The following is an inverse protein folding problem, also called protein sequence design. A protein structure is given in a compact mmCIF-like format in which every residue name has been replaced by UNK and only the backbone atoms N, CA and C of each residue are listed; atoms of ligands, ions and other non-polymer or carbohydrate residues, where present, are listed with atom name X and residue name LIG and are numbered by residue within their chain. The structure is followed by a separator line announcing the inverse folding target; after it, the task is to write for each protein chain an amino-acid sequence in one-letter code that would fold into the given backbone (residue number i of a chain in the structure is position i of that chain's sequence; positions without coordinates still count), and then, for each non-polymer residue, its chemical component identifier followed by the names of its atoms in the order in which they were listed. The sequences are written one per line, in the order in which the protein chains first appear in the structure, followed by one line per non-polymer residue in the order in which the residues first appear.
data_IF_071171704743
#
_entry.id   IF_071171704743
#
_cell.length_a   1.000
_cell.length_b   1.000
_cell.length_c   1.000
_cell.angle_alpha   90.00
_cell.angle_beta   90.00
_cell.angle_gamma   90.00
#
_symmetry.space_group_name_H-M   'P 1'
#
loop_
_entity.id
_entity.type
_entity.pdbx_description
1 polymer ?
#
# COMPACT_ATOMS: atom_id res chain seq x y z
N UNK A 1 75.14 18.78 2.33
CA UNK A 1 75.11 18.01 1.70
C UNK A 1 74.86 16.76 2.31
N UNK A 2 73.59 16.83 1.50
CA UNK A 2 72.54 15.53 1.80
C UNK A 2 73.16 14.16 1.60
N UNK A 3 72.55 12.83 1.81
CA UNK A 3 71.19 12.78 1.29
C UNK A 3 70.48 11.59 2.09
N UNK A 4 69.13 11.21 2.11
CA UNK A 4 68.30 10.27 2.19
C UNK A 4 67.26 10.63 3.40
N UNK A 5 65.91 10.40 3.17
CA UNK A 5 65.03 10.24 2.38
C UNK A 5 64.66 8.86 2.84
N UNK A 6 63.53 8.82 3.73
CA UNK A 6 62.38 7.71 3.32
C UNK A 6 60.98 7.97 4.09
N UNK A 7 59.50 8.09 3.18
CA UNK A 7 58.54 7.92 3.83
C UNK A 7 58.08 6.75 4.02
N UNK A 8 57.20 6.02 4.61
CA UNK A 8 56.29 5.54 4.71
C UNK A 8 55.48 4.83 6.12
N UNK A 9 54.55 4.75 6.14
CA UNK A 9 53.46 3.81 6.51
C UNK A 9 52.94 5.14 7.86
N UNK A 10 51.12 5.07 7.76
CA UNK A 10 50.42 4.58 7.02
C UNK A 10 49.72 3.75 8.06
N UNK A 11 48.37 4.11 8.68
CA UNK A 11 47.41 3.34 8.95
C UNK A 11 47.90 2.96 10.63
N UNK A 12 47.17 3.67 11.27
CA UNK A 12 46.71 2.60 12.60
C UNK A 12 45.63 4.06 13.30
N UNK A 13 44.81 4.50 12.29
CA UNK A 13 43.12 5.39 12.51
C UNK A 13 42.45 4.37 13.55
N UNK A 14 42.54 4.13 14.82
CA UNK A 14 41.57 3.24 15.54
C UNK A 14 39.83 3.30 15.08
N UNK A 15 39.75 2.73 14.59
CA UNK A 15 37.83 3.22 14.49
C UNK A 15 37.47 3.01 15.40
N UNK A 16 37.50 3.92 16.06
CA UNK A 16 36.57 4.64 17.70
C UNK A 16 35.43 4.42 17.08
N UNK A 17 34.70 4.16 15.78
CA UNK A 17 32.84 4.16 15.42
C UNK A 17 32.98 2.60 15.85
N UNK A 18 33.37 1.49 16.00
CA UNK A 18 32.81 0.04 16.58
C UNK A 18 32.28 -0.21 17.70
N UNK A 19 31.96 0.59 18.41
CA UNK A 19 30.90 0.55 19.57
C UNK A 19 29.92 1.44 19.89
N UNK A 20 29.54 2.28 19.35
CA UNK A 20 28.00 2.57 18.96
C UNK A 20 27.70 2.10 18.04
N UNK A 21 27.71 1.00 17.31
CA UNK A 21 26.93 -0.09 16.17
C UNK A 21 27.00 -1.55 16.71
N UNK A 22 27.05 -1.54 18.01
CA UNK A 22 26.90 -2.88 18.84
C UNK A 22 25.32 -2.84 19.27
N UNK A 23 24.31 -1.72 19.69
CA UNK A 23 22.88 -1.67 20.21
C UNK A 23 21.92 -1.06 20.03
N UNK A 24 22.16 -1.15 18.75
CA UNK A 24 20.25 -0.33 17.92
C UNK A 24 19.46 -1.52 17.06
N UNK A 25 19.06 -2.33 18.23
CA UNK A 25 17.90 -3.01 18.06
C UNK A 25 16.98 -2.40 16.53
N UNK A 26 17.90 -2.81 15.42
CA UNK A 26 16.86 -2.31 14.22
C UNK A 26 15.28 -3.27 14.18
N UNK A 27 14.36 -2.56 14.63
CA UNK A 27 13.00 -3.20 14.69
C UNK A 27 13.03 -4.15 13.19
N UNK A 28 12.98 -5.12 13.22
CA UNK A 28 12.74 -6.42 12.27
C UNK A 28 11.32 -6.59 12.15
N UNK A 29 11.21 -6.67 10.88
CA UNK A 29 9.84 -7.05 10.82
C UNK A 29 9.25 -8.21 10.62
N UNK A 30 8.56 -8.24 11.86
CA UNK A 30 8.34 -9.66 12.99
C UNK A 30 7.19 -10.87 12.19
N UNK A 31 7.64 -11.88 12.02
CA UNK A 31 6.19 -12.52 11.73
C UNK A 31 4.92 -12.40 12.03
N UNK A 32 4.79 -11.40 13.20
CA UNK A 32 3.19 -11.31 14.08
C UNK A 32 2.94 -9.43 12.98
N UNK A 33 3.93 -9.13 12.36
CA UNK A 33 3.80 -7.72 11.75
C UNK A 33 3.25 -8.26 10.37
N UNK A 34 4.07 -9.53 9.65
CA UNK A 34 3.28 -10.21 8.46
C UNK A 34 1.34 -10.65 8.68
N UNK A 35 1.71 -11.27 9.72
CA UNK A 35 0.09 -11.92 9.95
C UNK A 35 -1.32 -10.77 10.03
N UNK A 36 -0.62 -9.55 10.60
CA UNK A 36 -1.77 -8.67 11.01
C UNK A 36 -1.99 -7.75 9.36
N UNK A 37 -0.69 -7.35 8.49
CA UNK A 37 -1.01 -7.32 7.46
C UNK A 37 -1.71 -8.13 6.97
N UNK A 38 -1.88 -9.53 6.37
CA UNK A 38 -2.48 -10.42 5.77
C UNK A 38 -4.37 -9.97 6.21
N UNK A 39 -4.03 -10.50 7.90
CA UNK A 39 -5.46 -9.89 8.33
C UNK A 39 -6.06 -8.96 7.88
N UNK A 40 -5.18 -7.54 7.72
CA UNK A 40 -5.87 -6.52 7.17
C UNK A 40 -6.03 -6.82 5.49
N UNK A 41 -4.72 -7.06 5.08
CA UNK A 41 -5.51 -7.38 3.31
C UNK A 41 -7.27 -8.52 3.19
N UNK A 42 -7.18 -9.09 3.92
CA UNK A 42 -8.22 -10.02 3.75
C UNK A 42 -9.32 -9.21 4.13
N UNK A 43 -9.61 -8.16 4.89
CA UNK A 43 -10.57 -7.18 5.30
C UNK A 43 -10.44 -6.38 4.25
N UNK A 44 -10.40 -6.05 3.70
CA UNK A 44 -9.61 -4.97 2.33
C UNK A 44 -10.45 -5.78 1.40
N UNK A 45 -10.24 -6.94 0.74
CA UNK A 45 -10.69 -7.87 0.09
C UNK A 45 -12.16 -8.10 0.10
N UNK A 46 -12.55 -8.49 1.52
CA UNK A 46 -13.51 -8.04 1.92
C UNK A 46 -15.01 -7.36 1.33
N UNK A 47 -14.61 -6.23 2.42
CA UNK A 47 -15.05 -4.87 2.10
C UNK A 47 -14.91 -4.32 0.92
N UNK A 48 -13.91 -4.79 -0.40
CA UNK A 48 -14.20 -5.02 -1.92
C UNK A 48 -15.46 -5.69 -2.59
N UNK A 49 -15.56 -7.05 -2.24
CA UNK A 49 -16.37 -7.85 -2.37
C UNK A 49 -17.97 -7.26 -2.21
N UNK A 50 -17.81 -7.09 -1.06
CA UNK A 50 -18.92 -6.47 -0.59
C UNK A 50 -19.36 -5.10 -1.34
N UNK A 51 -18.36 -4.25 -1.22
CA UNK A 51 -18.58 -2.83 -2.36
C UNK A 51 -19.62 -3.15 -3.45
N UNK A 52 -18.28 -4.27 -4.45
CA UNK A 52 -19.26 -4.52 -5.72
C UNK A 52 -20.55 -5.26 -5.70
N UNK A 53 -20.71 -6.13 -4.84
CA UNK A 53 -22.10 -6.85 -4.88
C UNK A 53 -22.76 -5.21 -4.29
N UNK A 54 -22.62 -4.46 -3.74
CA UNK A 54 -23.90 -3.25 -3.67
C UNK A 54 -23.84 -2.27 -4.62
N UNK A 55 -22.25 -2.04 -5.08
CA UNK A 55 -22.82 -1.41 -6.55
C UNK A 55 -23.51 -2.00 -7.58
N UNK A 56 -23.42 -3.39 -8.05
CA UNK A 56 -24.61 -4.40 -8.73
C UNK A 56 -25.93 -3.72 -8.46
N UNK A 57 -25.68 -4.07 -7.12
CA UNK A 57 -27.86 -4.12 -6.84
C UNK A 57 -27.89 -2.74 -7.04
N UNK A 58 -27.43 -1.61 -6.72
CA UNK A 58 -27.83 -0.24 -7.18
C UNK A 58 -28.17 -0.12 -8.22
N UNK A 59 -26.98 -0.22 -9.16
CA UNK A 59 -27.26 -0.54 -10.72
C UNK A 59 -28.41 -1.16 -11.12
N UNK A 60 -28.73 -2.45 -10.58
CA UNK A 60 -30.05 -3.26 -11.07
C UNK A 60 -31.39 -2.18 -10.58
N UNK A 61 -31.39 -1.16 -9.35
CA UNK A 61 -32.00 -0.61 -8.70
C UNK A 61 -32.20 0.43 -10.03
N UNK A 62 -31.58 1.56 -10.26
CA UNK A 62 -30.99 2.70 -11.19
C UNK A 62 -31.77 2.44 -13.06
N UNK A 63 -31.35 1.80 -13.11
CA UNK A 63 -31.53 1.28 -14.72
C UNK A 63 -32.73 1.18 -15.50
N UNK A 64 -33.68 0.21 -13.94
CA UNK A 64 -35.49 0.25 -14.53
C UNK A 64 -35.99 1.64 -14.50
N UNK A 65 -35.32 2.64 -13.25
CA UNK A 65 -36.06 3.77 -13.04
C UNK A 65 -35.85 4.75 -14.38
N UNK A 66 -34.65 4.83 -15.02
CA UNK A 66 -34.22 5.48 -16.40
C UNK A 66 -34.83 4.68 -17.40
N UNK A 67 -35.29 3.11 -17.70
CA UNK A 67 -36.14 2.65 -18.47
C UNK A 67 -37.71 3.19 -18.90
N UNK A 68 -38.22 2.98 -17.77
CA UNK A 68 -39.46 3.60 -17.04
C UNK A 68 -39.22 5.11 -17.52
N UNK A 69 -38.79 6.12 -17.18
CA UNK A 69 -39.05 7.05 -17.62
C UNK A 69 -38.67 7.53 -19.19
N UNK A 70 -37.58 7.02 -19.65
CA UNK A 70 -37.29 6.94 -21.29
C UNK A 70 -38.57 6.64 -21.61
N UNK A 71 -39.40 5.80 -21.11
CA UNK A 71 -40.57 4.38 -21.82
C UNK A 71 -41.73 5.60 -21.67
N UNK A 72 -41.88 5.53 -20.83
CA UNK A 72 -43.62 6.46 -20.60
C UNK A 72 -43.58 7.61 -20.20
N UNK A 73 -42.36 8.64 -20.15
CA UNK A 73 -42.20 10.00 -20.50
C UNK A 73 -43.42 10.36 -21.65
N UNK A 74 -43.28 10.00 -22.46
CA UNK A 74 -44.63 10.74 -23.77
C UNK A 74 -45.99 10.01 -23.54
N UNK A 75 -46.15 9.02 -22.90
CA UNK A 75 -47.25 8.59 -22.70
C UNK A 75 -47.97 9.42 -21.73
N UNK A 76 -47.12 9.80 -20.19
CA UNK A 76 -48.39 10.66 -19.50
C UNK A 76 -48.12 11.60 -19.50
N UNK A 77 -47.33 12.30 -20.68
CA UNK A 77 -47.62 13.44 -21.11
C UNK A 77 -48.87 13.70 -21.39
N UNK A 78 -49.06 12.89 -22.19
CA UNK A 78 -50.19 12.68 -23.65
C UNK A 78 -51.58 12.39 -22.72
N UNK A 79 -50.99 11.81 -21.56
CA UNK A 79 -52.46 11.15 -20.69
C UNK A 79 -52.64 12.21 -19.40
N UNK A 80 -51.54 13.63 -19.39
CA UNK A 80 -52.01 14.76 -18.46
C UNK A 80 -51.73 13.93 -17.23
N UNK A 81 -50.96 13.18 -16.55
CA UNK A 81 -50.80 12.41 -15.42
C UNK A 81 -49.32 12.70 -15.07
N UNK A 82 -48.27 13.34 -15.82
CA UNK A 82 -47.15 13.31 -15.96
C UNK A 82 -45.98 13.88 -14.25
N UNK A 83 -47.44 14.55 -13.21
CA UNK A 83 -47.06 14.97 -12.38
C UNK A 83 -47.12 13.77 -11.47
N UNK A 84 -48.29 12.84 -11.36
CA UNK A 84 -48.35 11.83 -10.34
C UNK A 84 -47.27 10.69 -10.74
N UNK A 85 -46.94 10.18 -12.09
CA UNK A 85 -45.84 9.65 -12.68
C UNK A 85 -44.53 10.57 -12.27
N UNK A 86 -43.83 11.50 -12.21
CA UNK A 86 -42.91 12.14 -11.78
C UNK A 86 -42.71 11.81 -10.22
N UNK A 87 -43.20 12.42 -9.31
CA UNK A 87 -43.44 12.48 -8.09
C UNK A 87 -42.42 11.18 -7.34
N UNK A 88 -43.23 10.02 -7.55
CA UNK A 88 -42.49 8.84 -7.06
C UNK A 88 -41.37 8.10 -7.30
N UNK A 89 -41.30 8.50 -8.87
CA UNK A 89 -40.09 8.21 -9.38
C UNK A 89 -38.70 9.16 -9.09
N UNK A 90 -39.06 10.46 -8.71
CA UNK A 90 -37.74 11.32 -8.06
C UNK A 90 -38.11 10.55 -6.28
N UNK A 91 -38.56 10.07 -5.78
CA UNK A 91 -38.40 9.63 -4.61
C UNK A 91 -37.11 8.57 -4.89
N UNK A 92 -37.88 7.52 -4.86
CA UNK A 92 -37.11 6.59 -5.66
C UNK A 92 -35.81 6.29 -6.48
N UNK A 93 -35.36 7.55 -7.24
CA UNK A 93 -34.34 8.05 -8.10
C UNK A 93 -33.11 8.36 -6.43
N UNK A 94 -33.79 9.32 -5.58
CA UNK A 94 -33.32 9.77 -4.56
C UNK A 94 -32.68 8.72 -3.04
N UNK A 95 -33.43 7.76 -3.18
CA UNK A 95 -33.29 6.53 -2.51
C UNK A 95 -31.85 5.63 -3.07
N UNK A 96 -31.85 5.88 -4.02
CA UNK A 96 -30.86 4.97 -4.83
C UNK A 96 -29.86 6.08 -4.57
N UNK A 97 -29.44 7.46 -4.82
CA UNK A 97 -28.72 8.62 -4.65
C UNK A 97 -28.15 9.09 -3.89
N UNK A 98 -28.58 8.52 -1.86
CA UNK A 98 -28.44 8.46 -0.93
C UNK A 98 -27.69 7.44 -0.72
N UNK A 99 -27.99 6.07 -1.63
CA UNK A 99 -27.39 4.83 -1.03
C UNK A 99 -26.12 4.38 -1.93
N UNK A 100 -25.72 5.74 -3.16
CA UNK A 100 -24.64 5.61 -3.89
C UNK A 100 -23.48 6.62 -3.49
N UNK A 101 -24.11 7.41 -2.92
CA UNK A 101 -23.35 8.28 -2.04
C UNK A 101 -22.97 8.12 -0.89
N UNK A 102 -23.59 6.91 0.03
CA UNK A 102 -22.67 5.76 1.43
C UNK A 102 -22.09 4.62 0.54
N UNK A 103 -22.00 4.06 -0.59
CA UNK A 103 -21.29 3.61 -1.63
C UNK A 103 -19.70 4.48 -1.80
N UNK A 104 -19.91 5.56 -2.51
CA UNK A 104 -18.68 6.86 -2.52
C UNK A 104 -17.67 6.75 -1.34
N UNK A 105 -18.44 7.75 -0.53
CA UNK A 105 -17.50 7.23 0.88
C UNK A 105 -16.70 6.34 1.48
N UNK A 106 -17.19 4.84 1.02
CA UNK A 106 -16.71 3.89 1.68
C UNK A 106 -15.80 3.45 0.72
N UNK A 107 -16.03 3.49 -0.60
CA UNK A 107 -14.70 3.55 -1.41
C UNK A 107 -13.21 4.35 -1.02
N UNK A 108 -13.93 5.79 -0.71
CA UNK A 108 -13.06 6.42 -0.29
C UNK A 108 -11.99 6.35 0.81
N UNK A 109 -12.83 5.49 2.17
CA UNK A 109 -12.38 5.06 2.66
C UNK A 109 -11.67 3.70 3.05
N UNK A 110 -11.78 2.65 2.11
CA UNK A 110 -11.09 1.67 1.21
C UNK A 110 -9.33 2.41 0.87
N UNK A 111 -9.97 3.00 -0.32
CA UNK A 111 -9.01 3.73 -0.87
C UNK A 111 -8.03 4.01 -0.14
N UNK A 112 -8.01 5.41 1.23
CA UNK A 112 -7.10 5.80 1.87
C UNK A 112 -6.58 4.39 2.63
N UNK A 113 -7.24 3.56 3.19
CA UNK A 113 -6.64 2.53 3.84
C UNK A 113 -5.56 1.65 2.79
N UNK A 114 -6.13 1.41 1.93
CA UNK A 114 -5.03 0.60 0.95
C UNK A 114 -3.76 1.86 0.95
N UNK A 115 -3.69 3.10 0.25
CA UNK A 115 -2.82 3.81 0.28
C UNK A 115 -1.71 4.30 1.81
N UNK A 116 -2.19 3.84 3.28
CA UNK A 116 -1.79 4.06 4.09
C UNK A 116 -1.14 2.55 4.46
N UNK A 117 -1.59 1.75 4.22
CA UNK A 117 -0.76 0.09 4.46
C UNK A 117 0.53 0.18 3.47
N UNK A 118 -0.20 0.58 2.02
CA UNK A 118 1.27 0.95 1.03
C UNK A 118 2.13 1.70 1.80
N UNK A 119 1.81 3.00 2.02
CA UNK A 119 2.85 4.23 2.42
C UNK A 119 3.62 3.33 4.08
N UNK A 120 3.06 2.72 4.67
CA UNK A 120 3.70 1.98 5.74
C UNK A 120 4.64 0.49 5.64
N UNK A 121 4.27 0.31 4.42
CA UNK A 121 5.03 -0.68 3.49
C UNK A 121 6.46 0.01 2.92
N UNK A 122 6.35 0.69 2.19
CA UNK A 122 7.51 1.65 1.55
C UNK A 122 8.20 2.54 2.72
N UNK A 123 7.90 2.83 3.54
CA UNK A 123 8.15 2.94 4.91
C UNK A 123 9.53 2.29 5.62
N UNK A 124 9.00 0.78 5.76
CA UNK A 124 9.45 -0.17 6.20
C UNK A 124 10.84 -0.38 5.40
N UNK A 125 10.54 -0.43 3.74
CA UNK A 125 11.46 -0.35 2.71
C UNK A 125 12.54 0.22 2.99
N UNK A 126 11.78 1.39 2.79
CA UNK A 126 13.17 2.74 2.81
C UNK A 126 13.99 2.28 4.48
N UNK A 127 13.43 2.16 5.01
CA UNK A 127 14.22 1.70 6.83
C UNK A 127 15.29 0.88 6.30
N UNK A 128 14.61 -0.85 5.82
CA UNK A 128 15.48 -1.67 5.83
C UNK A 128 16.81 -1.77 4.39
N UNK A 129 16.10 -0.83 3.34
CA UNK A 129 16.93 -0.72 2.25
C UNK A 129 18.84 -0.57 2.40
N UNK A 130 18.82 0.20 3.77
CA UNK A 130 20.57 0.70 3.70
C UNK A 130 21.15 -0.30 4.50
N UNK A 131 20.43 -1.43 5.07
CA UNK A 131 20.83 -2.26 5.91
C UNK A 131 21.21 -3.68 5.03
N UNK A 132 20.13 -3.62 4.31
CA UNK A 132 20.38 -4.72 2.90
C UNK A 132 21.52 -4.39 2.20
N UNK A 133 21.30 -2.67 1.66
CA UNK A 133 22.73 -2.52 0.85
C UNK A 133 24.51 -2.74 1.47
N UNK A 134 24.30 -2.61 2.78
CA UNK A 134 25.28 -2.43 3.61
C UNK A 134 26.71 -3.48 3.31
N UNK A 135 25.99 -5.10 2.91
CA UNK A 135 27.10 -5.67 2.49
C UNK A 135 27.40 -5.96 0.80
N UNK A 136 28.38 -5.33 0.79
CA UNK A 136 29.11 -6.14 -0.39
C UNK A 136 29.54 -7.26 0.33
N UNK A 137 28.47 -8.42 0.61
CA UNK A 137 28.51 -9.99 1.25
C UNK A 137 29.87 -10.79 0.95
N UNK A 138 30.30 -10.54 -0.36
CA UNK A 138 31.41 -10.89 -1.25
C UNK A 138 32.61 -10.62 -0.31
N UNK A 139 32.92 -8.91 -0.29
CA UNK A 139 34.16 -8.98 -0.11
C UNK A 139 34.33 -8.96 1.20
N UNK A 140 33.28 -9.22 2.14
CA UNK A 140 33.57 -8.96 3.66
C UNK A 140 33.40 -10.76 3.54
N UNK A 141 32.82 -11.65 3.39
CA UNK A 141 32.96 -12.90 3.46
C UNK A 141 34.56 -13.35 3.28
N UNK A 142 35.10 -12.90 1.78
CA UNK A 142 36.43 -13.17 1.55
C UNK A 142 37.48 -12.78 2.79
N UNK A 143 37.27 -11.57 3.53
CA UNK A 143 38.09 -11.21 4.46
C UNK A 143 37.67 -12.01 5.78
N UNK A 144 36.72 -12.08 6.00
CA UNK A 144 36.64 -13.50 6.93
C UNK A 144 37.35 -14.67 6.81
N UNK A 145 36.51 -15.45 5.66
CA UNK A 145 37.52 -16.27 5.18
C UNK A 145 39.33 -16.59 5.35
N UNK A 146 39.64 -15.58 5.22
CA UNK A 146 41.08 -15.50 5.36
C UNK A 146 41.77 -15.13 6.85
N UNK A 147 40.95 -14.53 7.42
CA UNK A 147 41.32 -14.77 9.14
C UNK A 147 40.82 -15.82 9.39
N UNK A 148 39.70 -16.53 9.68
CA UNK A 148 39.90 -17.64 9.84
C UNK A 148 40.97 -19.27 9.11
N UNK A 149 41.18 -19.06 7.86
CA UNK A 149 41.95 -19.64 7.67
C UNK A 149 43.66 -19.44 8.17
N UNK A 150 43.89 -17.75 8.55
CA UNK A 150 45.02 -17.39 9.58
C UNK A 150 44.68 -18.06 10.99
N UNK A 151 43.34 -18.06 11.64
CA UNK A 151 43.63 -18.39 13.00
C UNK A 151 43.26 -20.34 12.80
N UNK A 152 42.76 -21.00 11.76
CA UNK A 152 43.36 -22.55 11.42
C UNK A 152 45.32 -22.66 11.52
N UNK A 153 44.89 -22.20 10.64
CA UNK A 153 46.87 -22.62 10.19
C UNK A 153 47.17 -22.05 11.97
N UNK A 154 47.17 -21.36 12.52
CA UNK A 154 47.94 -20.89 13.70
C UNK A 154 47.51 -21.81 14.71
N UNK A 155 46.18 -22.39 14.61
CA UNK A 155 45.92 -23.39 15.68
C UNK A 155 46.84 -24.98 15.43
N UNK A 156 46.34 -25.34 13.78
CA UNK A 156 47.32 -26.69 13.45
C UNK A 156 48.57 -26.46 13.02
N UNK A 157 48.96 -25.56 12.88
CA UNK A 157 50.48 -25.55 12.62
C UNK A 157 51.32 -24.89 13.72
N UNK A 158 50.76 -24.92 14.87
CA UNK A 158 52.00 -25.02 15.90
C UNK A 158 53.13 -23.59 16.46
N UNK A 159 52.26 -22.96 14.94
CA UNK A 159 52.94 -21.12 15.15
C UNK A 159 52.10 -20.41 16.16
N UNK A 160 52.93 -19.53 17.49
CA UNK A 160 52.73 -18.83 18.55
C UNK A 160 52.07 -18.03 17.58
N UNK A 161 50.87 -17.68 17.61
CA UNK A 161 49.50 -16.65 17.73
C UNK A 161 49.99 -15.25 18.93
N UNK A 162 50.58 -14.26 18.90
CA UNK A 162 50.16 -13.40 19.92
C UNK A 162 48.70 -12.92 20.48
N UNK A 163 48.60 -13.08 21.90
CA UNK A 163 46.89 -13.77 22.61
C UNK A 163 46.48 -12.25 22.02
N UNK A 164 46.90 -11.25 22.03
CA UNK A 164 46.28 -10.19 21.23
C UNK A 164 45.82 -9.72 19.64
N UNK A 165 46.65 -10.76 18.93
CA UNK A 165 46.13 -11.09 18.05
C UNK A 165 44.93 -12.43 17.42
N UNK A 166 45.14 -12.70 18.26
CA UNK A 166 43.87 -14.08 18.60
C UNK A 166 42.59 -13.37 18.94
N UNK A 167 42.55 -12.64 20.07
CA UNK A 167 41.70 -11.73 20.31
C UNK A 167 40.63 -10.72 19.39
N UNK A 168 41.98 -10.09 18.62
CA UNK A 168 41.27 -8.55 17.42
C UNK A 168 40.61 -9.74 16.67
N UNK A 169 41.36 -10.80 16.09
CA UNK A 169 40.83 -11.72 14.61
C UNK A 169 39.51 -12.00 15.11
N UNK A 170 39.23 -12.69 16.10
CA UNK A 170 38.14 -13.38 17.37
C UNK A 170 36.95 -12.20 17.02
N UNK A 171 37.42 -10.52 18.05
CA UNK A 171 36.36 -9.82 17.62
C UNK A 171 35.96 -9.29 16.62
N UNK A 172 36.80 -9.45 15.14
CA UNK A 172 36.52 -9.01 14.40
C UNK A 172 35.49 -9.72 13.28
N UNK A 173 35.85 -11.16 13.60
CA UNK A 173 35.06 -12.02 13.14
C UNK A 173 33.84 -12.06 13.95
N UNK A 174 33.81 -11.65 15.08
CA UNK A 174 32.52 -12.00 15.97
C UNK A 174 31.50 -10.27 15.33
N UNK A 175 31.64 -9.27 15.53
CA UNK A 175 31.24 -8.39 15.11
C UNK A 175 30.63 -8.28 13.18
N UNK A 176 31.66 -8.67 12.64
CA UNK A 176 31.31 -8.89 11.20
C UNK A 176 30.36 -9.65 11.12
N UNK A 177 30.26 -11.44 11.81
CA UNK A 177 29.08 -12.30 11.84
C UNK A 177 27.85 -11.84 11.67
N UNK A 178 28.02 -11.14 12.86
CA UNK A 178 26.79 -10.41 12.90
C UNK A 178 26.10 -9.34 12.26
N UNK A 179 27.12 -8.34 11.79
CA UNK A 179 26.39 -7.80 10.87
C UNK A 179 26.14 -7.93 9.91
N UNK A 180 26.46 -9.14 9.35
CA UNK A 180 26.40 -10.11 7.97
C UNK A 180 25.03 -10.37 8.11
N UNK A 181 25.16 -11.43 9.57
CA UNK A 181 23.58 -11.68 9.92
C UNK A 181 22.78 -10.78 9.77
N UNK A 182 22.47 -9.64 10.45
CA UNK A 182 21.62 -8.86 10.06
C UNK A 182 21.53 -7.95 8.90
N UNK A 183 22.34 -7.99 8.11
CA UNK A 183 21.88 -7.67 6.84
C UNK A 183 21.38 -8.09 5.94
N UNK A 184 22.11 -9.97 5.93
CA UNK A 184 20.83 -10.92 5.35
C UNK A 184 19.40 -11.11 5.43
N UNK A 185 19.32 -10.83 7.14
CA UNK A 185 17.72 -10.57 7.65
C UNK A 185 16.89 -9.90 7.07
N UNK A 186 17.90 -8.42 7.58
CA UNK A 186 17.22 -6.95 6.44
C UNK A 186 17.00 -7.31 4.84
N UNK A 187 17.87 -7.87 4.05
CA UNK A 187 17.55 -8.27 2.87
C UNK A 187 16.47 -8.91 2.29
N UNK A 188 16.14 -10.67 3.19
CA UNK A 188 15.12 -10.95 3.05
C UNK A 188 14.12 -10.43 3.57
N UNK A 189 14.07 -9.52 4.40
CA UNK A 189 12.76 -9.05 5.10
C UNK A 189 11.99 -8.16 3.90
N UNK A 190 12.99 -7.10 3.57
CA UNK A 190 13.06 -6.07 2.34
C UNK A 190 12.81 -6.76 0.46
N UNK A 191 12.85 -8.13 0.92
CA UNK A 191 12.61 -8.73 -0.71
C UNK A 191 10.86 -8.92 -0.26
N UNK A 192 10.53 -9.55 1.26
CA UNK A 192 9.34 -9.86 1.41
C UNK A 192 8.31 -8.77 1.52
N UNK A 193 8.51 -8.01 2.02
CA UNK A 193 7.70 -6.08 1.99
C UNK A 193 7.44 -6.05 0.64
N UNK A 194 8.60 -6.09 -0.36
CA UNK A 194 8.19 -5.58 -2.12
C UNK A 194 7.13 -6.45 -2.08
N UNK A 195 7.25 -7.51 -1.85
CA UNK A 195 6.01 -8.56 -2.57
C UNK A 195 4.34 -7.94 -1.96
N UNK A 196 4.78 -7.86 -0.49
CA UNK A 196 3.83 -7.76 0.07
C UNK A 196 3.19 -5.66 -0.74
N UNK A 197 4.20 -4.73 -0.22
CA UNK A 197 3.67 -3.47 -1.52
C UNK A 197 3.15 -3.82 -2.77
N UNK A 198 3.74 -4.69 -3.55
CA UNK A 198 3.30 -5.10 -4.79
C UNK A 198 1.54 -5.50 -4.80
N UNK A 199 1.47 -6.55 -3.26
CA UNK A 199 0.12 -7.20 -3.86
C UNK A 199 -1.07 -6.39 -2.93
N UNK A 200 -0.82 -5.00 -2.28
CA UNK A 200 -1.14 -4.15 -2.21
C UNK A 200 -1.58 -3.46 -2.90
N UNK A 201 -0.77 -2.63 -3.46
CA UNK A 201 -0.64 -1.74 -4.69
C UNK A 201 -1.54 -2.09 -5.77
N UNK A 202 -1.36 -3.65 -6.27
CA UNK A 202 -2.72 -4.55 -7.15
C UNK A 202 -4.08 -4.48 -6.54
N UNK A 203 -3.71 -3.63 -5.58
CA UNK A 203 -5.94 -3.41 -5.25
C UNK A 203 -6.36 -2.00 -5.37
N UNK A 204 -5.41 -0.99 -5.56
CA UNK A 204 -5.66 0.63 -5.81
C UNK A 204 -6.45 0.48 -7.14
N UNK A 205 -5.97 -0.11 -8.29
CA UNK A 205 -6.88 -0.08 -9.55
C UNK A 205 -8.08 -0.87 -9.54
N UNK A 206 -8.20 -1.78 -8.68
CA UNK A 206 -9.81 -2.57 -8.53
C UNK A 206 -10.98 -1.34 -7.68
N UNK A 207 -9.97 -0.72 -6.87
CA UNK A 207 -11.01 0.51 -5.88
C UNK A 207 -11.06 1.65 -7.02
N UNK A 208 -10.11 1.92 -7.53
CA UNK A 208 -10.59 2.87 -8.48
C UNK A 208 -11.59 2.45 -9.85
N UNK A 209 -11.63 1.56 -10.29
CA UNK A 209 -12.60 1.00 -11.18
C UNK A 209 -14.11 1.23 -10.64
N UNK A 210 -13.99 0.67 -9.17
CA UNK A 210 -15.27 0.67 -8.92
C UNK A 210 -15.76 2.47 -8.47
N UNK A 211 -14.81 2.99 -8.16
CA UNK A 211 -14.89 4.55 -8.13
C UNK A 211 -15.90 5.50 -8.95
N UNK A 212 -14.86 4.99 -10.46
CA UNK A 212 -16.13 5.47 -11.66
C UNK A 212 -16.80 4.62 -11.92
N UNK A 213 -17.12 3.52 -11.70
CA UNK A 213 -18.64 3.06 -11.67
C UNK A 213 -19.49 3.34 -11.09
N UNK A 214 -18.95 3.87 -9.81
CA UNK A 214 -20.23 4.84 -8.85
C UNK A 214 -20.14 6.25 -8.53
N UNK A 215 -19.12 6.85 -9.53
CA UNK A 215 -19.26 8.13 -10.11
C UNK A 215 -20.17 8.25 -11.43
N UNK A 216 -20.34 7.35 -12.32
CA UNK A 216 -21.22 7.25 -13.65
C UNK A 216 -22.61 6.87 -13.11
N UNK A 217 -22.49 6.35 -12.08
CA UNK A 217 -24.03 5.92 -11.58
C UNK A 217 -24.77 6.85 -10.91
N UNK A 218 -24.17 7.49 -9.93
CA UNK A 218 -24.86 9.29 -9.63
C UNK A 218 -25.09 9.73 -10.40
N UNK A 219 -23.74 10.35 -11.65
CA UNK A 219 -24.09 10.90 -12.66
C UNK A 219 -25.69 10.91 -13.72
N UNK A 220 -25.84 9.81 -13.49
CA UNK A 220 -27.53 8.55 -14.24
C UNK A 220 -28.33 9.12 -13.22
N UNK A 221 -28.19 9.00 -11.86
CA UNK A 221 -29.61 9.62 -11.26
C UNK A 221 -29.73 11.07 -10.77
N UNK A 222 -28.59 11.61 -10.73
CA UNK A 222 -28.37 13.28 -10.61
C UNK A 222 -29.32 13.56 -12.22
N UNK A 223 -29.14 13.14 -13.22
CA UNK A 223 -29.47 13.61 -14.44
C UNK A 223 -31.50 13.29 -14.25
N UNK A 224 -31.21 12.29 -13.66
CA UNK A 224 -32.62 12.07 -13.70
C UNK A 224 -33.92 13.45 -12.80
N UNK A 225 -33.03 12.86 -11.82
CA UNK A 225 -33.60 13.85 -10.64
C UNK A 225 -33.80 15.17 -11.34
N UNK A 226 -32.86 15.68 -11.91
CA UNK A 226 -32.61 16.87 -12.67
C UNK A 226 -33.77 17.25 -13.60
N UNK A 227 -33.72 16.31 -14.73
CA UNK A 227 -34.82 15.94 -15.33
C UNK A 227 -36.22 15.99 -14.88
N UNK A 228 -36.04 14.86 -14.13
CA UNK A 228 -37.77 15.35 -13.02
C UNK A 228 -38.22 16.52 -12.41
N UNK A 229 -37.13 17.24 -11.95
CA UNK A 229 -37.18 18.39 -10.99
C UNK A 229 -37.60 19.51 -11.98
N UNK A 230 -37.05 19.67 -13.31
CA UNK A 230 -37.39 20.66 -14.73
C UNK A 230 -39.00 19.98 -14.96
N UNK A 231 -39.41 18.86 -15.25
CA UNK A 231 -41.02 18.71 -16.09
C UNK A 231 -41.70 19.02 -14.91
N UNK A 232 -41.19 19.26 -13.42
CA UNK A 232 -42.29 19.15 -13.06
C UNK A 232 -42.16 20.94 -12.32
N UNK A 233 -41.17 21.75 -12.34
CA UNK A 233 -40.96 22.75 -12.30
C UNK A 233 -42.00 23.84 -13.82
N UNK A 234 -42.29 22.80 -14.64
CA UNK A 234 -42.72 23.12 -16.49
C UNK A 234 -44.24 23.04 -15.68
N UNK A 235 -44.41 22.18 -15.47
CA UNK A 235 -46.32 21.52 -15.20
C UNK A 235 -46.47 22.68 -14.66
N UNK A 236 -45.50 23.10 -13.46
CA UNK A 236 -46.47 24.09 -12.10
C UNK A 236 -46.52 25.63 -12.84
N UNK A 237 -45.97 25.89 -14.07
CA UNK A 237 -45.55 27.42 -14.63
C UNK A 237 -46.65 27.27 -15.63
N UNK A 238 -47.10 26.01 -16.64
CA UNK A 238 -47.87 26.04 -17.59
C UNK A 238 -49.10 26.27 -16.89
N UNK A 239 -49.54 25.70 -15.58
CA UNK A 239 -51.17 25.69 -15.02
C UNK A 239 -51.47 24.16 -16.10
N UNK A 240 -50.62 23.28 -16.26
CA UNK A 240 -51.38 21.66 -17.14
C UNK A 240 -51.26 21.02 -15.48
N UNK A 241 -51.87 21.28 -14.55
CA UNK A 241 -51.30 20.48 -13.22
C UNK A 241 -53.36 20.10 -12.92
N UNK A 242 -53.27 18.88 -13.66
CA UNK A 242 -54.64 18.07 -13.64
C UNK A 242 -55.48 18.62 -14.32
N UNK A 243 -56.02 18.09 -15.09
CA UNK A 243 -57.08 17.58 -16.16
C UNK A 243 -58.21 18.69 -15.48
N UNK A 244 -58.47 19.96 -15.52
CA UNK A 244 -59.84 20.35 -16.02
C UNK A 244 -59.93 20.66 -17.63
#
# INVERSE_FOLDING_TARGET
MDPHGDDRGGADAEPASAQGAEDAPVELWSARDQVAHEQTLWAIDADMAALHMRCAALRQQIEPLWERFLTLSLEQILAHQMRTFLEPLVDAVQEVNVALVAADCELDRLRRRISEQQRLLDEWVTQLEPLAHRTSTQSYLGMMLARVERLESALYGGSPLAAEQLAIDLRYLRIRLRTTRAALEAANDNAQLRGLAAATAARLPEAESLKTEVAALMARGECLSELCRYWLMYLQITGIADGD
#
